data_IF_291539625937
#
_entry.id   IF_291539625937
#
_cell.length_a   1.000
_cell.length_b   1.000
_cell.length_c   1.000
_cell.angle_alpha   90.00
_cell.angle_beta   90.00
_cell.angle_gamma   90.00
#
_symmetry.space_group_name_H-M   'P 1'
#
loop_
_entity.id
_entity.type
_entity.pdbx_description
1 polymer ?
#
# COMPACT_ATOMS: atom_id res chain seq x y z
N UNK A 1 -12.24 18.50 -6.02
CA UNK A 1 -11.34 19.05 -5.03
C UNK A 1 -11.69 17.67 -3.80
N UNK A 2 -13.04 17.28 -4.11
CA UNK A 2 -13.58 15.87 -2.99
C UNK A 2 -13.59 14.71 -3.38
N UNK A 3 -12.89 14.16 -4.64
CA UNK A 3 -12.53 12.93 -4.79
C UNK A 3 -11.61 12.27 -4.95
N UNK A 4 -10.09 13.18 -5.04
CA UNK A 4 -8.83 12.77 -4.43
C UNK A 4 -8.99 12.21 -2.33
N UNK A 5 -9.32 13.25 -2.02
CA UNK A 5 -9.44 12.86 -0.46
C UNK A 5 -10.53 11.91 0.22
N UNK A 6 -11.56 11.65 -0.62
CA UNK A 6 -11.99 10.15 -0.64
C UNK A 6 -11.20 9.34 -1.41
N UNK A 7 -10.67 8.81 -2.14
CA UNK A 7 -9.94 7.87 -2.51
C UNK A 7 -8.92 7.63 -1.30
N UNK A 8 -8.32 8.39 -1.06
CA UNK A 8 -7.19 8.73 0.22
C UNK A 8 -7.44 8.21 1.42
N UNK A 9 -8.81 8.77 1.62
CA UNK A 9 -9.26 8.03 3.41
C UNK A 9 -9.67 6.93 3.44
N UNK A 10 -10.04 6.10 2.20
CA UNK A 10 -10.29 4.88 1.81
C UNK A 10 -9.02 4.11 1.44
N UNK A 11 -7.51 4.85 0.84
CA UNK A 11 -6.38 3.91 0.97
C UNK A 11 -6.18 3.67 2.88
N UNK A 12 -6.88 4.68 3.04
CA UNK A 12 -5.98 4.61 4.73
C UNK A 12 -6.96 3.38 5.33
N UNK A 13 -8.39 3.59 5.49
CA UNK A 13 -8.79 2.80 6.04
C UNK A 13 -8.95 1.29 5.45
N UNK A 14 -8.20 1.26 4.46
CA UNK A 14 -7.63 -0.32 3.92
C UNK A 14 -6.77 -0.58 4.84
N UNK A 15 -5.72 0.43 4.97
CA UNK A 15 -4.18 0.31 5.79
C UNK A 15 -4.54 0.00 7.34
N UNK A 16 -5.83 0.26 7.59
CA UNK A 16 -5.70 0.41 9.25
C UNK A 16 -6.78 -0.49 9.81
N UNK A 17 -7.16 -1.42 8.82
CA UNK A 17 -8.01 -2.71 9.44
C UNK A 17 -9.42 -2.81 9.39
N UNK A 18 -10.04 -1.14 8.96
CA UNK A 18 -11.19 -1.18 9.07
C UNK A 18 -11.62 -2.35 7.96
N UNK A 19 -12.71 -3.17 8.35
CA UNK A 19 -13.40 -4.09 7.60
C UNK A 19 -14.42 -3.61 6.61
N UNK A 20 -13.60 -2.75 5.49
CA UNK A 20 -14.44 -3.00 4.54
C UNK A 20 -14.44 -4.13 3.49
N UNK A 21 -13.83 -5.13 3.47
CA UNK A 21 -13.79 -6.64 3.24
C UNK A 21 -13.75 -7.40 4.20
N UNK A 22 -15.65 -7.42 4.42
CA UNK A 22 -16.79 -8.90 5.14
C UNK A 22 -15.85 -10.47 4.50
N UNK A 23 -15.15 -10.57 3.10
CA UNK A 23 -14.79 -11.38 2.68
C UNK A 23 -13.76 -11.76 3.00
N UNK A 24 -12.47 -11.12 3.27
CA UNK A 24 -11.60 -11.76 4.07
C UNK A 24 -11.58 -11.99 5.34
N UNK A 25 -13.30 -12.21 6.00
CA UNK A 25 -13.07 -12.29 7.69
C UNK A 25 -12.52 -13.39 8.29
N UNK A 26 -12.10 -14.35 7.43
CA UNK A 26 -12.12 -15.27 7.96
C UNK A 26 -9.82 -15.77 7.36
N UNK A 27 -9.64 -14.86 6.98
CA UNK A 27 -7.89 -14.61 6.52
C UNK A 27 -7.30 -14.09 7.54
N UNK A 28 -6.63 -14.60 7.75
CA UNK A 28 -5.55 -13.97 8.95
C UNK A 28 -4.51 -13.32 8.17
N UNK A 29 -5.09 -12.20 7.63
CA UNK A 29 -4.05 -11.07 6.73
C UNK A 29 -3.53 -10.05 7.98
N UNK A 30 -3.61 -10.13 9.76
CA UNK A 30 -3.16 -9.56 10.29
C UNK A 30 -1.84 -10.30 10.37
N UNK A 31 -1.54 -11.42 10.23
CA UNK A 31 -0.48 -11.92 10.71
C UNK A 31 0.66 -11.56 9.62
N UNK A 32 0.54 -11.03 8.42
CA UNK A 32 1.21 -10.45 7.37
C UNK A 32 1.48 -9.06 7.64
N UNK A 33 0.66 -8.33 8.65
CA UNK A 33 0.87 -6.67 9.38
C UNK A 33 2.21 -6.92 10.03
N UNK A 34 3.41 -6.30 9.61
CA UNK A 34 5.31 -6.08 10.41
C UNK A 34 4.56 -4.71 11.41
N UNK A 35 4.65 -4.68 12.79
CA UNK A 35 4.72 -3.87 13.56
C UNK A 35 5.40 -2.91 13.41
N UNK A 36 6.91 -3.58 13.07
CA UNK A 36 8.02 -2.94 13.06
C UNK A 36 8.12 -1.59 11.59
N UNK A 37 7.39 -2.21 10.62
CA UNK A 37 7.12 -1.44 9.42
C UNK A 37 6.14 -0.37 9.84
N UNK A 38 5.07 -0.58 10.31
CA UNK A 38 4.10 0.75 11.32
C UNK A 38 4.70 1.60 11.54
N UNK A 39 5.80 1.10 12.80
CA UNK A 39 6.31 1.80 13.55
C UNK A 39 7.42 2.83 13.12
N UNK A 40 7.84 2.37 12.21
CA UNK A 40 8.60 3.15 11.25
C UNK A 40 8.14 3.98 10.11
N UNK A 41 6.97 3.74 9.60
CA UNK A 41 5.94 4.17 8.76
C UNK A 41 5.80 5.60 9.89
N UNK A 42 5.12 5.35 10.94
CA UNK A 42 5.03 5.85 11.94
C UNK A 42 5.84 7.53 12.48
N UNK A 43 7.10 7.13 12.42
CA UNK A 43 8.21 7.80 12.97
C UNK A 43 8.67 8.73 11.60
N UNK A 44 8.77 8.13 10.18
CA UNK A 44 8.20 8.95 8.97
C UNK A 44 7.10 9.69 8.72
N UNK A 45 6.14 10.06 9.64
CA UNK A 45 5.21 10.67 9.32
C UNK A 45 4.08 10.25 8.17
N UNK A 46 4.48 9.07 7.84
CA UNK A 46 3.71 7.96 7.14
C UNK A 46 4.20 7.87 5.56
N UNK A 47 4.83 8.99 5.43
CA UNK A 47 5.61 9.58 3.84
C UNK A 47 7.38 8.84 4.20
N UNK A 48 7.99 8.05 3.33
CA UNK A 48 9.38 7.78 2.99
C UNK A 48 9.51 9.24 2.35
N UNK A 49 10.38 10.15 2.62
CA UNK A 49 10.73 10.84 1.94
C UNK A 49 12.36 10.73 1.23
N UNK A 50 13.24 9.78 1.88
CA UNK A 50 14.79 9.56 1.65
C UNK A 50 14.94 8.11 0.52
N UNK A 51 15.85 8.20 0.21
CA UNK A 51 16.38 7.06 -0.40
C UNK A 51 16.82 5.89 0.66
N UNK A 52 17.19 6.41 2.13
CA UNK A 52 17.58 5.30 3.17
C UNK A 52 16.20 4.97 3.48
N UNK A 53 15.14 6.10 3.82
CA UNK A 53 13.14 5.67 4.25
C UNK A 53 13.12 4.44 3.39
N UNK A 54 13.20 4.34 2.00
CA UNK A 54 12.78 3.11 0.72
C UNK A 54 13.68 2.50 1.66
N UNK A 55 15.10 2.26 0.97
CA UNK A 55 16.17 1.02 1.72
C UNK A 55 15.30 0.09 2.88
N UNK A 56 15.40 1.21 3.74
CA UNK A 56 14.71 0.25 5.44
C UNK A 56 13.52 -0.09 4.81
N UNK A 57 12.21 0.50 4.57
CA UNK A 57 11.10 0.05 4.30
C UNK A 57 10.91 -1.11 3.61
N UNK A 58 11.22 -1.08 2.24
CA UNK A 58 10.85 -1.61 1.12
C UNK A 58 11.30 -3.29 1.52
N UNK A 59 12.71 -4.02 1.92
CA UNK A 59 12.59 -4.94 2.15
C UNK A 59 11.12 -5.92 2.83
N UNK A 60 10.70 -4.98 4.06
CA UNK A 60 9.56 -5.95 4.91
C UNK A 60 8.50 -5.47 4.27
N UNK A 61 7.89 -4.30 3.48
CA UNK A 61 6.93 -4.12 3.09
C UNK A 61 6.77 -5.43 1.62
N UNK A 62 7.40 -5.23 1.13
CA UNK A 62 7.39 -6.56 -0.23
C UNK A 62 6.92 -8.01 0.29
N UNK A 63 7.80 -7.89 1.37
CA UNK A 63 7.49 -9.40 2.36
C UNK A 63 6.23 -9.47 2.85
N UNK A 64 5.49 -8.32 3.09
CA UNK A 64 4.39 -8.16 3.56
C UNK A 64 3.39 -8.14 2.47
N UNK A 65 3.57 -7.32 1.56
CA UNK A 65 2.98 -7.68 0.25
C UNK A 65 2.56 -9.18 0.19
N UNK A 66 4.09 -10.37 -0.40
CA UNK A 66 3.77 -11.57 -0.60
C UNK A 66 2.98 -12.01 0.46
N UNK A 67 3.35 -12.13 1.84
CA UNK A 67 2.66 -12.50 2.77
C UNK A 67 1.02 -12.67 2.75
N UNK A 68 0.37 -11.53 2.28
CA UNK A 68 -0.99 -11.12 1.71
C UNK A 68 -1.29 -12.03 0.76
N UNK A 69 -0.17 -11.73 -0.25
CA UNK A 69 -0.73 -12.56 -1.54
C UNK A 69 -0.95 -14.08 -1.01
N UNK A 70 -0.20 -14.68 -0.33
CA UNK A 70 0.11 -15.80 0.00
C UNK A 70 -1.65 -16.13 0.47
N UNK A 71 -1.57 -15.35 2.04
CA UNK A 71 -2.93 -15.78 2.78
C UNK A 71 -4.55 -15.78 2.24
N UNK A 72 -4.17 -14.74 1.20
CA UNK A 72 -5.27 -14.33 -0.04
C UNK A 72 -5.57 -16.11 -0.32
N UNK A 73 -4.39 -16.64 -1.10
CA UNK A 73 -4.40 -18.04 -1.76
C UNK A 73 -4.88 -18.82 -0.80
N UNK A 74 -4.61 -19.08 -0.18
CA UNK A 74 -4.71 -19.85 1.24
C UNK A 74 -6.26 -20.34 1.43
N UNK A 75 -6.61 -19.06 1.66
CA UNK A 75 -8.01 -18.95 2.69
C UNK A 75 -9.32 -18.91 1.26
N UNK A 76 -9.12 -18.31 0.25
CA UNK A 76 -9.99 -17.99 -0.51
C UNK A 76 -9.98 -19.37 -1.92
N UNK A 77 -8.93 -19.70 -1.89
CA UNK A 77 -8.33 -20.56 -3.09
C UNK A 77 -8.60 -20.06 -4.26
N UNK A 78 -7.90 -18.75 -4.37
CA UNK A 78 -7.68 -17.79 -5.46
C UNK A 78 -6.74 -17.23 -5.37
N UNK A 79 -5.99 -17.11 -6.58
CA UNK A 79 -4.40 -16.27 -6.36
C UNK A 79 -5.20 -14.98 -6.67
N UNK A 80 -4.33 -13.34 -6.72
CA UNK A 80 -4.54 -12.38 -6.97
C UNK A 80 -4.99 -12.24 -8.24
N UNK A 81 -4.47 -12.77 -9.22
CA UNK A 81 -4.62 -12.68 -10.64
C UNK A 81 -6.24 -13.29 -11.21
N UNK A 82 -6.49 -14.42 -10.33
CA UNK A 82 -7.97 -15.00 -10.78
C UNK A 82 -8.64 -14.22 -9.53
N UNK A 83 -8.35 -13.42 -8.55
CA UNK A 83 -9.27 -12.37 -8.09
C UNK A 83 -9.42 -11.03 -8.99
N UNK A 84 -8.43 -10.95 -9.71
CA UNK A 84 -8.67 -9.62 -10.42
C UNK A 84 -9.50 -10.24 -12.23
N UNK A 85 -9.27 -11.11 -12.44
CA UNK A 85 -10.16 -11.67 -13.42
C UNK A 85 -11.58 -12.54 -12.91
N UNK A 86 -12.42 -11.96 -11.62
CA UNK A 86 -12.93 -13.06 -11.62
C UNK A 86 -14.42 -12.36 -11.47
N UNK A 87 -15.40 -12.85 -12.22
CA UNK A 87 -16.60 -12.08 -12.46
C UNK A 87 -17.68 -11.77 -11.52
N UNK A 88 -16.92 -11.55 -10.63
CA UNK A 88 -17.50 -10.85 -9.35
C UNK A 88 -16.84 -9.51 -9.26
N UNK A 89 -17.90 -8.70 -9.40
CA UNK A 89 -17.29 -7.33 -9.72
C UNK A 89 -16.48 -6.87 -8.58
N UNK A 90 -16.54 -7.32 -7.20
CA UNK A 90 -16.06 -7.42 -6.19
C UNK A 90 -14.76 -7.12 -5.93
N UNK A 91 -14.87 -8.76 -5.88
CA UNK A 91 -13.68 -9.84 -6.26
C UNK A 91 -13.19 -9.27 -6.94
N UNK A 92 -13.12 -8.71 -8.73
CA UNK A 92 -12.46 -7.91 -9.50
C UNK A 92 -11.54 -6.65 -9.07
N UNK A 93 -12.62 -5.88 -8.36
CA UNK A 93 -12.20 -4.74 -8.04
C UNK A 93 -10.98 -4.54 -6.65
N UNK A 94 -11.23 -5.73 -6.29
CA UNK A 94 -10.24 -6.17 -4.82
C UNK A 94 -8.96 -6.80 -5.48
N UNK A 95 -8.90 -7.67 -6.56
CA UNK A 95 -7.56 -8.37 -7.03
C UNK A 95 -6.63 -7.16 -8.01
N UNK A 96 -7.83 -6.01 -8.69
CA UNK A 96 -6.95 -5.29 -9.31
C UNK A 96 -6.07 -4.30 -8.45
N UNK A 97 -6.62 -3.66 -6.93
CA UNK A 97 -6.54 -2.96 -6.20
C UNK A 97 -5.08 -3.57 -5.78
N UNK A 98 -4.61 -4.84 -5.35
CA UNK A 98 -3.77 -5.72 -4.72
C UNK A 98 -2.47 -5.65 -6.13
N UNK A 99 -3.17 -5.86 -7.81
CA UNK A 99 -2.16 -5.70 -8.02
C UNK A 99 -1.45 -4.49 -8.11
N UNK A 100 -2.42 -3.46 -8.64
CA UNK A 100 -1.96 -1.78 -8.51
C UNK A 100 -0.79 -1.53 -7.52
N UNK A 101 -1.31 -1.87 -6.25
CA UNK A 101 -0.47 -1.60 -5.00
C UNK A 101 0.74 -2.20 -5.28
N UNK A 102 0.65 -3.29 -4.71
CA UNK A 102 1.94 -4.29 -5.30
C UNK A 102 2.93 -4.11 -6.51
N UNK A 103 2.40 -3.66 -7.68
CA UNK A 103 3.27 -3.15 -8.78
C UNK A 103 3.62 -1.89 -8.45
N UNK A 104 2.79 -0.92 -8.50
CA UNK A 104 3.26 0.59 -7.75
C UNK A 104 4.63 0.23 -6.22
N UNK A 105 4.26 -0.64 -5.27
CA UNK A 105 5.64 -0.71 -4.51
C UNK A 105 6.30 -1.51 -4.84
N UNK A 106 6.48 -2.29 -5.86
CA UNK A 106 8.13 -3.16 -6.39
C UNK A 106 8.00 -1.55 -7.42
N UNK A 107 7.98 -1.28 -8.10
CA UNK A 107 8.35 -0.10 -8.93
C UNK A 107 9.08 1.58 -7.72
N UNK A 108 8.83 1.50 -6.82
CA UNK A 108 9.24 2.37 -6.14
C UNK A 108 10.32 1.95 -5.41
N UNK A 109 10.28 0.42 -4.93
CA UNK A 109 11.53 -0.32 -4.50
C UNK A 109 12.42 -0.83 -5.42
N UNK A 110 12.08 -0.69 -6.49
CA UNK A 110 13.58 -1.38 -7.01
C UNK A 110 14.27 -0.16 -7.81
N UNK A 111 15.33 -0.06 -7.44
CA UNK A 111 16.59 1.26 -7.51
C UNK A 111 16.46 1.49 -9.14
N UNK A 112 16.23 1.02 -10.24
CA UNK A 112 16.00 1.56 -11.45
C UNK A 112 14.91 1.94 -12.46
N UNK A 113 14.10 2.34 -11.49
CA UNK A 113 13.33 2.58 -12.37
C UNK A 113 12.42 4.43 -12.29
N UNK A 114 12.40 4.82 -13.17
CA UNK A 114 11.69 6.33 -13.31
C UNK A 114 10.54 6.20 -12.56
N UNK A 115 9.53 5.65 -11.67
CA UNK A 115 8.88 5.86 -10.86
C UNK A 115 9.57 5.93 -9.28
N UNK A 116 10.82 5.05 -9.00
CA UNK A 116 10.92 5.16 -7.86
C UNK A 116 12.30 7.28 -7.64
N UNK A 117 12.72 6.54 -9.06
CA UNK A 117 13.05 8.83 -9.28
C UNK A 117 12.36 9.69 -8.85
N UNK A 118 11.04 9.15 -9.86
CA UNK A 118 10.23 10.45 -10.14
C UNK A 118 9.43 10.77 -8.29
N UNK A 119 9.46 9.79 -7.80
CA UNK A 119 8.91 9.62 -6.24
C UNK A 119 9.41 10.42 -5.09
N UNK A 120 11.29 10.09 -5.52
CA UNK A 120 11.85 10.55 -4.98
C UNK A 120 12.35 12.53 -4.96
N UNK A 121 12.31 12.34 -6.47
CA UNK A 121 12.61 13.67 -6.52
C UNK A 121 10.99 14.66 -6.35
N UNK A 122 9.78 14.43 -6.13
CA UNK A 122 9.06 15.26 -6.19
C UNK A 122 7.66 14.70 -4.43
N UNK A 123 8.06 13.99 -3.77
CA UNK A 123 7.49 13.70 -2.12
C UNK A 123 8.31 14.48 -1.33
N UNK A 124 10.11 14.86 -1.50
CA UNK A 124 10.08 15.95 -0.97
C UNK A 124 8.91 17.63 -1.11
N UNK A 125 8.86 17.58 -1.92
CA UNK A 125 8.14 19.45 -2.19
C UNK A 125 6.50 18.50 -1.44
N UNK A 126 5.94 17.54 -1.49
CA UNK A 126 4.28 17.09 -1.28
C UNK A 126 4.70 17.28 0.15
N UNK A 127 5.93 16.38 1.12
CA UNK A 127 5.72 17.00 2.70
C UNK A 127 5.55 18.29 3.02
N UNK A 128 6.90 19.01 2.51
CA UNK A 128 6.59 20.35 2.61
C UNK A 128 5.12 21.28 3.10
N UNK A 129 4.04 20.82 1.36
CA UNK A 129 3.06 21.29 1.62
C UNK A 129 2.23 21.01 2.81
N UNK A 130 2.39 19.54 3.16
CA UNK A 130 1.22 18.95 3.99
C UNK A 130 1.86 19.57 5.43
N UNK A 131 2.88 19.94 5.51
CA UNK A 131 3.56 20.41 6.96
C UNK A 131 3.29 22.16 7.24
N UNK A 132 2.79 22.71 5.88
CA UNK A 132 2.88 23.67 6.01
C UNK A 132 1.27 24.45 5.67
N UNK A 133 0.70 24.77 6.48
CA UNK A 133 -0.89 25.18 6.54
C UNK A 133 -1.43 26.32 5.87
N UNK A 134 -0.16 27.55 6.29
CA UNK A 134 -0.70 28.56 5.61
C UNK A 134 0.88 29.52 4.80
N UNK A 135 0.76 29.78 3.69
CA UNK A 135 1.54 31.56 3.31
C UNK A 135 1.54 32.44 3.90
N UNK A 136 2.56 32.33 4.30
CA UNK A 136 2.90 34.03 5.38
C UNK A 136 2.50 35.08 3.77
#
# INVERSE_FOLDING_TARGET
MGILLKSFIFLFAILQGYPVLGIFRSCDLIRCQSPAVRDQLQAMNWVPTTEEHLQTLCPPVLRSLRCLGDEVKICIKMDVNQLAASENKTLSIIGNLFLSVGEFVTEICNNETDLRRNYLASVSCFKDLYEDPEPK
#
